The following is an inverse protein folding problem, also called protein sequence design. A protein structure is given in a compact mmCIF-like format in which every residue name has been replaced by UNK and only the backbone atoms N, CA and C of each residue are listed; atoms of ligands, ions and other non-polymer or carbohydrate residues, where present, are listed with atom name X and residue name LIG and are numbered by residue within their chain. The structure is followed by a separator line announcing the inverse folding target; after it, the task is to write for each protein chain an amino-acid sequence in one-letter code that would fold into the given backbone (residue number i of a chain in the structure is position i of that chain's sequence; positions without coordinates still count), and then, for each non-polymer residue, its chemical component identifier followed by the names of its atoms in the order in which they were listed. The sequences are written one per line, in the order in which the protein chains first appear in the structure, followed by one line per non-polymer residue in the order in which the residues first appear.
data_IF_220629991099
#
_entry.id   IF_220629991099
#
_cell.length_a   1.000
_cell.length_b   1.000
_cell.length_c   1.000
_cell.angle_alpha   90.00
_cell.angle_beta   90.00
_cell.angle_gamma   90.00
#
_symmetry.space_group_name_H-M   'P 1'
#
loop_
_entity.id
_entity.type
_entity.pdbx_description
1 polymer ?
#
# COMPACT_ATOMS: atom_id res chain seq x y z
N UNK A 1 0.50 0.79 25.99
CA UNK A 1 -0.17 0.09 24.95
C UNK A 1 -1.35 0.74 23.97
N UNK A 2 -2.35 1.74 24.48
CA UNK A 2 -2.90 2.57 23.29
C UNK A 2 -2.43 2.58 22.03
N UNK A 3 -1.38 3.12 22.25
CA UNK A 3 -1.13 3.73 21.31
C UNK A 3 -0.13 3.02 20.32
N UNK A 4 0.59 2.17 20.85
CA UNK A 4 1.14 0.68 20.37
C UNK A 4 0.04 -0.15 19.38
N UNK A 5 -1.59 -0.52 20.14
CA UNK A 5 -2.51 -1.02 19.46
C UNK A 5 -3.10 -0.23 18.37
N UNK A 6 -3.32 1.08 18.56
CA UNK A 6 -3.72 2.29 17.66
C UNK A 6 -2.50 1.93 15.87
N UNK A 7 -1.22 1.86 16.41
CA UNK A 7 -0.53 1.77 15.43
C UNK A 7 -0.88 0.34 14.27
N UNK A 8 -0.44 -0.40 15.42
CA UNK A 8 -0.53 -2.02 14.46
C UNK A 8 -1.88 -2.16 13.98
N UNK A 9 -3.20 -1.32 14.19
CA UNK A 9 -4.42 -1.43 13.88
C UNK A 9 -4.27 -0.38 12.32
N UNK A 10 -3.29 0.55 12.40
CA UNK A 10 -3.09 1.49 10.97
C UNK A 10 -1.91 0.66 9.81
N UNK A 11 -1.39 -0.64 10.27
CA UNK A 11 -0.10 -1.53 9.73
C UNK A 11 -0.63 -2.27 9.12
N UNK A 12 -1.69 -2.74 9.87
CA UNK A 12 -1.81 -4.47 9.15
C UNK A 12 -3.81 -4.36 9.14
N UNK A 13 -4.35 -5.52 8.21
CA UNK A 13 -5.60 -5.69 7.61
C UNK A 13 -6.19 -6.21 8.74
N UNK A 14 -7.24 -5.56 9.33
CA UNK A 14 -8.32 -5.97 10.59
C UNK A 14 -8.71 -7.26 10.10
N UNK A 15 -8.93 -8.55 11.89
CA UNK A 15 -9.16 -9.60 11.50
C UNK A 15 -10.70 -9.84 10.47
N UNK A 16 -10.91 -8.64 10.65
CA UNK A 16 -12.83 -8.39 9.22
C UNK A 16 -11.84 -7.97 8.01
N UNK A 17 -11.14 -7.45 7.61
CA UNK A 17 -10.59 -7.16 6.70
C UNK A 17 -9.96 -8.45 5.46
N UNK A 18 -10.44 -7.86 4.46
CA UNK A 18 -9.63 -9.06 3.51
C UNK A 18 -8.68 -8.31 2.41
N UNK A 19 -7.76 -8.53 2.28
CA UNK A 19 -6.84 -7.84 1.07
C UNK A 19 -7.42 -7.89 -0.40
N UNK A 20 -7.90 -6.64 -1.13
CA UNK A 20 -8.78 -6.69 -2.50
C UNK A 20 -7.41 -6.77 -3.26
N UNK A 21 -6.36 -5.77 -3.39
CA UNK A 21 -5.10 -4.98 -3.98
C UNK A 21 -3.92 -5.25 -2.89
N UNK A 22 -2.65 -6.11 -3.56
CA UNK A 22 -1.83 -5.99 -2.97
C UNK A 22 -0.44 -5.25 -4.00
N UNK A 23 0.51 -4.72 -4.12
CA UNK A 23 1.70 -4.24 -4.63
C UNK A 23 3.16 -3.57 -4.16
N UNK A 24 3.90 -4.23 -4.78
CA UNK A 24 5.29 -3.88 -4.74
C UNK A 24 5.32 -2.39 -5.28
N UNK A 25 5.71 -1.76 -4.30
CA UNK A 25 5.81 -0.33 -4.92
C UNK A 25 7.52 0.49 -4.67
N UNK A 26 7.92 0.98 -5.29
CA UNK A 26 9.75 1.14 -5.49
C UNK A 26 9.31 2.91 -4.78
N UNK A 27 8.69 3.65 -4.94
CA UNK A 27 8.11 5.00 -4.22
C UNK A 27 7.04 5.21 -3.78
N UNK A 28 6.14 5.63 -3.29
CA UNK A 28 5.01 6.74 -2.73
C UNK A 28 5.01 7.68 -2.48
N UNK A 29 4.48 9.13 -3.28
CA UNK A 29 4.38 10.43 -2.72
C UNK A 29 3.25 11.01 -2.64
N UNK A 30 3.40 11.89 -1.47
CA UNK A 30 2.46 12.54 -1.40
C UNK A 30 3.06 13.75 -0.99
N UNK A 31 1.75 14.52 -0.85
CA UNK A 31 2.72 16.26 -0.09
C UNK A 31 3.55 16.15 1.10
N UNK A 32 3.64 15.32 1.90
CA UNK A 32 4.22 15.76 2.83
C UNK A 32 5.49 14.76 3.44
N UNK A 33 5.08 13.32 2.77
CA UNK A 33 6.00 12.34 2.99
C UNK A 33 6.23 11.55 1.59
N UNK A 34 6.96 11.10 1.34
CA UNK A 34 8.14 10.30 0.78
C UNK A 34 8.41 8.96 1.19
N UNK A 35 7.67 7.53 0.70
CA UNK A 35 7.66 6.35 1.29
C UNK A 35 8.59 5.54 -0.21
N UNK A 36 9.69 5.25 0.40
CA UNK A 36 10.79 4.39 -0.77
C UNK A 36 10.30 2.86 -0.17
N UNK A 37 10.57 2.09 -1.79
CA UNK A 37 10.16 0.61 -1.41
C UNK A 37 9.60 -0.08 -0.25
N UNK A 38 8.43 1.23 -1.04
CA UNK A 38 6.58 0.65 -0.31
C UNK A 38 6.07 -0.76 -0.69
N UNK A 39 5.23 -1.10 0.21
CA UNK A 39 4.17 -2.16 0.42
C UNK A 39 2.71 -1.38 0.22
N UNK A 40 2.06 -1.03 -0.86
CA UNK A 40 0.40 -0.75 -0.81
C UNK A 40 -0.77 -2.31 -0.92
N UNK A 41 -1.49 -1.85 0.08
CA UNK A 41 -3.05 -2.68 0.05
C UNK A 41 -3.64 -2.35 0.08
N UNK A 42 -4.88 -2.20 -0.53
CA UNK A 42 -6.48 -2.19 -0.95
C UNK A 42 -7.05 -3.52 0.16
N UNK A 43 -7.58 -2.98 1.47
CA UNK A 43 -8.73 -4.05 1.95
C UNK A 43 -9.81 -3.93 1.93
N UNK A 44 -10.52 -4.22 2.30
CA UNK A 44 -11.86 -4.67 2.15
C UNK A 44 -12.56 -5.27 3.59
N UNK A 45 -13.65 -4.88 4.16
CA UNK A 45 -14.14 -5.07 5.33
C UNK A 45 -15.94 -6.22 4.93
N UNK A 46 -16.17 -6.33 6.11
CA UNK A 46 -17.49 -7.09 5.68
C UNK A 46 -18.68 -5.78 5.16
N UNK A 47 -18.65 -4.92 5.23
CA UNK A 47 -19.51 -3.86 5.59
C UNK A 47 -19.24 -3.69 3.98
N UNK A 48 -18.04 -3.78 3.25
CA UNK A 48 -17.48 -3.21 1.94
C UNK A 48 -17.21 -2.03 1.87
N UNK A 49 -16.08 -1.70 3.04
CA UNK A 49 -15.52 -0.57 2.94
C UNK A 49 -13.94 -0.85 3.18
N UNK A 50 -13.83 0.10 2.08
CA UNK A 50 -12.16 -0.02 1.48
C UNK A 50 -11.09 1.01 2.52
N UNK A 51 -10.00 0.15 2.85
CA UNK A 51 -8.91 0.71 3.14
C UNK A 51 -7.45 0.76 2.74
N UNK A 52 -6.96 2.03 2.70
CA UNK A 52 -5.57 1.89 1.65
C UNK A 52 -4.26 2.03 2.36
N UNK A 53 -3.72 0.62 2.44
CA UNK A 53 -2.79 0.57 3.35
C UNK A 53 -1.29 0.70 2.80
N UNK A 54 -0.47 1.61 3.19
CA UNK A 54 1.11 1.87 2.75
C UNK A 54 2.02 1.84 3.46
N UNK A 55 2.49 0.91 3.74
CA UNK A 55 4.02 0.40 4.55
C UNK A 55 5.50 1.00 4.08
N UNK A 56 6.27 1.60 4.44
CA UNK A 56 7.63 0.63 3.85
C UNK A 56 8.02 -0.44 4.79
N UNK A 57 9.30 -0.80 3.67
CA UNK A 57 9.58 -2.19 3.77
C UNK A 57 9.96 -2.42 5.30
N UNK A 58 11.04 -1.32 5.87
CA UNK A 58 10.95 -1.59 7.17
C UNK A 58 10.42 -0.80 8.08
N UNK A 59 8.82 -1.20 8.05
CA UNK A 59 8.08 -0.67 8.69
C UNK A 59 8.25 0.91 9.59
N UNK A 60 9.01 2.01 8.83
CA UNK A 60 9.11 3.20 9.67
C UNK A 60 8.32 3.87 9.33
N UNK A 61 7.64 3.86 8.29
CA UNK A 61 6.74 5.22 8.20
C UNK A 61 5.25 4.00 7.06
N UNK A 62 4.04 4.46 7.63
CA UNK A 62 3.12 3.92 7.52
C UNK A 62 1.46 5.09 7.16
N UNK A 63 1.11 4.59 6.31
CA UNK A 63 -0.19 5.51 5.47
C UNK A 63 -1.36 4.92 5.95
N UNK A 64 -2.42 5.33 6.43
CA UNK A 64 -3.67 4.30 6.50
C UNK A 64 -4.59 5.41 6.41
N UNK A 65 -4.94 5.19 5.18
CA UNK A 65 -6.62 5.76 5.03
C UNK A 65 -7.76 5.16 4.50
N UNK A 66 -9.16 5.49 5.13
CA UNK A 66 -10.17 4.86 4.78
C UNK A 66 -10.68 5.53 3.09
N UNK A 67 -11.09 4.58 2.17
CA UNK A 67 -11.42 4.99 0.83
C UNK A 67 -12.46 5.22 0.54
N UNK A 68 -12.98 6.10 0.14
CA UNK A 68 -14.45 6.24 -0.19
C UNK A 68 -14.51 5.29 -1.41
N UNK A 69 -16.27 5.18 -1.64
CA UNK A 69 -16.87 4.22 -3.18
C UNK A 69 -16.13 4.61 -4.36
N UNK A 70 -16.33 5.86 -4.43
CA UNK A 70 -15.71 6.75 -5.61
C UNK A 70 -14.49 7.06 -5.99
N UNK A 71 -13.52 6.30 -5.26
CA UNK A 71 -12.34 5.80 -5.08
C UNK A 71 -12.24 5.08 -6.27
N UNK A 72 -13.28 4.20 -6.13
CA UNK A 72 -13.41 2.84 -7.20
C UNK A 72 -14.33 3.15 -8.70
N UNK A 73 -14.91 3.84 -8.58
CA UNK A 73 -16.45 4.70 -9.29
C UNK A 73 -15.79 5.59 -10.09
N UNK A 74 -14.73 6.27 -10.21
CA UNK A 74 -14.67 7.37 -10.72
C UNK A 74 -14.70 6.84 -12.34
N UNK A 75 -14.97 7.95 -13.36
CA UNK A 75 -15.15 7.93 -14.74
C UNK A 75 -13.93 7.28 -15.47
N UNK A 76 -13.83 6.37 -16.14
CA UNK A 76 -12.30 5.67 -16.63
C UNK A 76 -11.09 6.89 -17.18
N UNK A 77 -10.29 6.69 -16.34
CA UNK A 77 -9.01 7.60 -16.56
C UNK A 77 -9.20 9.16 -15.47
N UNK A 78 -10.08 9.24 -14.34
CA UNK A 78 -10.14 9.80 -13.64
C UNK A 78 -9.42 9.41 -12.51
N UNK A 79 -8.79 10.78 -12.04
CA UNK A 79 -7.53 10.65 -10.58
C UNK A 79 -8.52 9.82 -9.55
N UNK A 80 -7.52 9.08 -8.72
CA UNK A 80 -8.32 8.26 -7.80
C UNK A 80 -8.39 9.65 -6.43
N UNK A 81 -9.62 9.41 -5.85
CA UNK A 81 -9.76 10.58 -4.99
C UNK A 81 -9.29 10.02 -3.52
N UNK A 82 -8.08 10.69 -2.84
CA UNK A 82 -7.34 10.81 -1.59
C UNK A 82 -7.62 11.30 -0.64
N UNK A 83 -9.08 12.38 -0.49
CA UNK A 83 -9.51 13.74 0.29
C UNK A 83 -10.03 12.58 1.71
N UNK A 84 -10.01 11.53 1.66
CA UNK A 84 -10.29 10.86 3.16
C UNK A 84 -9.90 10.80 4.36
N UNK A 85 -10.12 10.94 5.16
CA UNK A 85 -9.03 10.63 6.80
C UNK A 85 -8.12 9.98 6.79
N UNK A 86 -6.58 10.78 6.95
CA UNK A 86 -5.84 9.52 6.81
C UNK A 86 -5.04 9.76 8.11
N UNK A 87 -4.17 8.68 8.74
CA UNK A 87 -3.25 8.30 9.47
C UNK A 87 -1.91 8.25 9.01
N UNK A 88 -0.73 8.93 9.39
CA UNK A 88 0.51 8.61 9.17
C UNK A 88 0.93 8.44 10.31
N UNK A 89 2.11 7.27 10.27
CA UNK A 89 3.01 7.11 11.03
C UNK A 89 4.53 7.30 11.05
N UNK A 90 5.49 7.69 11.70
CA UNK A 90 6.48 7.86 11.79
C UNK A 90 7.49 6.98 12.35
N UNK A 91 8.45 6.25 12.42
CA UNK A 91 9.56 6.02 13.19
C UNK A 91 10.44 6.63 13.29
N UNK A 92 10.83 7.44 14.00
CA UNK A 92 12.29 8.41 14.08
C UNK A 92 13.36 7.18 14.34
N UNK A 93 14.74 7.42 13.74
CA UNK A 93 15.89 6.66 14.51
C UNK A 93 16.56 6.40 16.02
N UNK A 94 15.94 7.53 16.70
CA UNK A 94 15.77 6.96 18.20
C UNK A 94 15.02 6.20 18.92
N UNK A 95 13.52 5.07 17.27
CA UNK A 95 12.55 4.62 17.79
C UNK A 95 11.50 5.36 18.47
N UNK A 96 11.36 6.71 18.57
CA UNK A 96 10.37 7.75 18.43
C UNK A 96 9.39 7.26 17.35
N UNK A 97 8.20 7.35 17.84
CA UNK A 97 6.82 7.33 16.66
C UNK A 97 6.36 8.96 16.93
N UNK A 98 6.05 9.08 15.83
CA UNK A 98 5.21 10.63 15.24
C UNK A 98 3.96 9.75 14.93
N UNK A 99 2.84 10.38 15.22
CA UNK A 99 1.40 9.86 14.38
C UNK A 99 0.68 11.18 14.05
N UNK A 100 0.53 11.29 12.62
CA UNK A 100 0.05 12.56 12.55
C UNK A 100 -1.41 12.30 11.83
N UNK A 101 -2.65 12.81 12.33
CA UNK A 101 -3.69 12.90 11.56
C UNK A 101 -3.96 13.83 10.49
N UNK A 102 -4.52 13.51 9.54
CA UNK A 102 -4.75 14.31 7.97
C UNK A 102 -6.26 13.87 7.88
N UNK A 103 -7.15 15.09 8.69
CA UNK A 103 -8.59 14.77 8.13
C UNK A 103 -9.36 14.96 6.83
N UNK A 104 -8.20 15.84 5.92
CA UNK A 104 -8.97 15.76 4.46
C UNK A 104 -7.92 15.37 4.13
N UNK A 105 -6.75 13.85 4.09
CA UNK A 105 -6.13 13.12 3.26
C UNK A 105 -5.09 13.87 2.72
N UNK A 106 -4.77 13.33 1.37
CA UNK A 106 -4.25 14.13 0.62
C UNK A 106 -4.37 14.23 -0.88
N UNK A 107 -4.00 15.46 -0.96
CA UNK A 107 -4.22 16.08 -2.53
C UNK A 107 -4.28 15.19 -3.50
N UNK A 108 -2.85 14.46 -3.23
CA UNK A 108 -2.20 13.55 -4.51
C UNK A 108 -1.62 11.96 -3.61
N UNK A 109 -1.84 11.20 -4.51
CA UNK A 109 -0.62 9.91 -4.45
C UNK A 109 -0.12 9.51 -5.58
N UNK A 110 1.50 9.71 -5.59
CA UNK A 110 1.76 9.58 -7.17
C UNK A 110 3.11 8.12 -6.60
N UNK A 111 3.16 7.61 -8.07
CA UNK A 111 4.17 6.50 -8.19
C UNK A 111 5.13 7.19 -8.53
N UNK A 112 6.66 6.77 -8.49
CA UNK A 112 7.90 7.16 -8.91
C UNK A 112 7.63 6.54 -10.60
N UNK A 113 6.91 5.14 -10.60
CA UNK A 113 6.93 4.25 -11.62
C UNK A 113 6.04 4.19 -12.34
N UNK A 114 5.59 4.80 -13.89
CA UNK A 114 4.32 4.17 -14.60
C UNK A 114 3.79 3.17 -14.66
N UNK A 115 5.00 2.30 -14.37
CA UNK A 115 4.15 0.68 -14.82
C UNK A 115 3.65 0.16 -13.25
N UNK A 116 3.76 0.91 -11.99
CA UNK A 116 2.86 0.38 -10.83
C UNK A 116 1.96 1.64 -10.43
N UNK A 117 1.76 2.86 -11.31
CA UNK A 117 0.58 3.77 -11.50
C UNK A 117 -0.44 2.48 -12.07
N UNK A 118 0.08 2.12 -13.77
CA UNK A 118 -0.42 1.67 -14.28
C UNK A 118 -1.60 -0.08 -14.02
N UNK A 119 -0.80 -0.10 -12.99
CA UNK A 119 -1.00 -1.97 -11.95
C UNK A 119 -2.43 -1.12 -10.76
N UNK A 120 -1.91 -0.16 -10.42
CA UNK A 120 -2.54 0.64 -9.46
C UNK A 120 -3.99 0.89 -10.28
N UNK A 121 -3.81 1.17 -11.21
CA UNK A 121 -5.19 1.55 -12.11
C UNK A 121 -5.67 0.37 -12.62
N UNK A 122 -5.54 -0.88 -12.93
CA UNK A 122 -6.45 -1.99 -12.96
C UNK A 122 -6.59 -2.63 -12.15
N UNK A 123 -5.82 -2.42 -11.01
CA UNK A 123 -6.18 -2.81 -9.76
C UNK A 123 -7.67 -2.07 -9.38
N UNK A 124 -7.53 -1.26 -9.14
CA UNK A 124 -8.91 -0.08 -9.14
C UNK A 124 -10.02 -0.71 -9.97
N UNK A 125 -9.40 -0.46 -11.31
CA UNK A 125 -10.79 -0.59 -12.45
C UNK A 125 -11.09 -2.35 -12.30
N UNK A 126 -10.26 -3.08 -11.05
CA UNK A 126 -10.75 -4.86 -11.01
C UNK A 126 -11.55 -4.72 -10.23
N UNK A 127 -11.42 -4.13 -8.77
CA UNK A 127 -12.26 -3.51 -7.93
C UNK A 127 -13.65 -2.95 -8.19
N UNK A 128 -13.47 -2.37 -8.71
CA UNK A 128 -14.80 -1.04 -9.17
C UNK A 128 -15.92 -2.21 -10.12
N UNK A 129 -15.30 -3.33 -11.18
CA UNK A 129 -16.36 -3.94 -11.32
C UNK A 129 -16.54 -5.14 -10.34
N UNK A 130 -15.42 -5.90 -10.15
CA UNK A 130 -15.99 -7.08 -8.91
C UNK A 130 -16.23 -6.79 -7.86
N UNK A 131 -17.94 -6.01 -7.48
CA UNK A 131 -18.21 -6.49 -5.96
C UNK A 131 -18.29 -8.02 -5.44
N UNK A 132 -17.55 -8.92 -5.99
CA UNK A 132 -16.84 -10.46 -5.25
C UNK A 132 -15.78 -10.50 -5.95
N UNK A 133 -14.83 -10.61 -5.19
CA UNK A 133 -13.64 -11.63 -4.96
C UNK A 133 -12.80 -11.78 -6.29
N UNK A 134 -11.38 -11.13 -6.72
CA UNK A 134 -10.17 -11.87 -6.75
C UNK A 134 -9.01 -11.09 -6.28
N UNK A 135 -8.40 -12.30 -5.94
CA UNK A 135 -6.82 -12.05 -5.20
C UNK A 135 -6.23 -12.15 -6.32
N UNK A 136 -5.67 -11.38 -6.49
CA UNK A 136 -4.10 -10.33 -7.95
C UNK A 136 -3.24 -10.99 -6.89
N UNK A 137 -1.75 -11.87 -7.34
CA UNK A 137 -1.15 -12.05 -6.99
C UNK A 137 -0.40 -11.76 -8.06
N UNK A 138 0.86 -10.83 -8.04
CA UNK A 138 1.58 -9.77 -8.98
C UNK A 138 3.26 -9.84 -8.00
N UNK A 139 3.85 -11.57 -8.12
CA UNK A 139 4.76 -11.06 -8.12
C UNK A 139 5.79 -11.30 -8.89
N UNK A 140 6.60 -10.25 -9.36
CA UNK A 140 7.70 -10.19 -10.70
C UNK A 140 8.94 -10.54 -9.70
N UNK A 141 9.20 -11.65 -9.89
CA UNK A 141 10.95 -12.07 -9.18
C UNK A 141 11.77 -11.68 -10.41
N UNK A 142 12.41 -11.60 -10.52
CA UNK A 142 13.64 -11.25 -11.74
C UNK A 142 14.56 -11.98 -11.40
N UNK A 143 14.45 -12.89 -10.85
CA UNK A 143 15.43 -14.12 -10.71
C UNK A 143 15.72 -14.02 -12.35
N UNK A 144 17.47 -13.33 -12.71
CA UNK A 144 18.43 -13.95 -13.34
C UNK A 144 19.86 -13.05 -13.34
N UNK A 145 20.61 -13.83 -13.15
CA UNK A 145 21.98 -13.58 -12.72
C UNK A 145 22.34 -14.52 -11.35
N UNK A 146 23.28 -15.16 -11.42
CA UNK A 146 24.27 -15.61 -12.64
C UNK A 146 25.36 -16.26 -11.39
N UNK A 147 25.95 -17.27 -12.03
CA UNK A 147 26.79 -18.26 -12.33
C UNK A 147 26.53 -19.89 -11.10
N UNK A 148 26.58 -20.44 -11.36
CA UNK A 148 27.24 -22.32 -11.16
C UNK A 148 28.72 -21.97 -10.93
N UNK A 149 29.19 -22.15 -9.83
CA UNK A 149 30.81 -22.21 -9.34
C UNK A 149 30.83 -23.79 -9.23
N UNK A 150 31.48 -24.29 -10.05
CA UNK A 150 32.11 -25.72 -9.95
C UNK A 150 32.86 -26.28 -8.69
N UNK A 151 32.53 -26.99 -8.13
CA UNK A 151 33.70 -27.15 -6.99
C UNK A 151 34.59 -28.24 -6.82
N UNK A 152 35.84 -28.10 -7.92
CA UNK A 152 36.44 -29.45 -7.85
C UNK A 152 36.97 -30.10 -6.76
N UNK A 153 36.28 -31.52 -6.36
CA UNK A 153 36.36 -32.62 -5.62
C UNK A 153 38.13 -33.57 -5.50
N UNK A 154 39.12 -32.65 -5.51
CA UNK A 154 40.09 -33.26 -5.64
C UNK A 154 40.26 -34.04 -3.64
N UNK A 155 40.30 -34.97 -3.54
CA UNK A 155 41.21 -35.30 -2.28
C UNK A 155 40.97 -37.08 -2.19
#
# INVERSE_FOLDING_TARGET
MRRELCIQSLSFPSRDETVALRLQVAQVQTEVVMIPNAELLITRDRDGKHRLIISSQNNCTILSQCLSDDCFTSAQGAAPNFTAPTWLVQMESDGHQKVFHYPQGFRFLNFHNDNTARMFQLGREALSQNGSTVNLPIRQRSDDGGEEMEIDNDV
#
